data_IF_658646389453
#
_entry.id   IF_658646389453
#
_cell.length_a   1.000
_cell.length_b   1.000
_cell.length_c   1.000
_cell.angle_alpha   90.00
_cell.angle_beta   90.00
_cell.angle_gamma   90.00
#
_symmetry.space_group_name_H-M   'P 1'
#
loop_
_entity.id
_entity.type
_entity.pdbx_description
1 polymer ?
#
# COMPACT_ATOMS: atom_id res chain seq x y z
N UNK A 1 -2.52 -13.49 -1.63
CA UNK A 1 -2.41 -12.28 -2.66
C UNK A 1 -0.81 -12.12 -2.76
N UNK A 2 0.31 -12.28 -2.44
CA UNK A 2 1.26 -12.26 -3.19
C UNK A 2 2.37 -12.91 -4.23
N UNK A 3 1.44 -14.41 -3.41
CA UNK A 3 1.65 -15.64 -4.46
C UNK A 3 1.08 -15.36 -5.69
N UNK A 4 -0.07 -15.31 -5.98
CA UNK A 4 -0.78 -14.87 -7.48
C UNK A 4 -0.61 -14.11 -7.92
N UNK A 5 -0.26 -12.58 -7.37
CA UNK A 5 0.59 -11.89 -8.33
C UNK A 5 2.36 -12.19 -8.84
N UNK A 6 2.93 -13.09 -8.25
CA UNK A 6 4.06 -13.62 -8.49
C UNK A 6 3.29 -14.79 -10.02
N UNK A 7 2.95 -15.05 -9.72
CA UNK A 7 2.37 -16.03 -11.11
C UNK A 7 1.67 -15.45 -11.91
N UNK A 8 0.75 -14.16 -11.31
CA UNK A 8 0.45 -13.53 -12.91
C UNK A 8 1.76 -12.47 -13.24
N UNK A 9 2.91 -11.99 -12.39
CA UNK A 9 3.68 -11.42 -12.65
C UNK A 9 4.37 -12.69 -13.88
N UNK A 10 4.96 -13.70 -13.56
CA UNK A 10 5.47 -14.86 -14.64
C UNK A 10 5.13 -14.88 -16.25
N UNK A 11 3.70 -15.02 -16.09
CA UNK A 11 2.94 -14.96 -17.05
C UNK A 11 3.09 -13.92 -17.70
N UNK A 12 2.79 -12.31 -17.69
CA UNK A 12 3.08 -10.99 -18.18
C UNK A 12 4.45 -11.41 -18.93
N UNK A 13 5.46 -11.83 -17.83
CA UNK A 13 6.82 -11.86 -18.60
C UNK A 13 6.91 -13.16 -19.73
N UNK A 14 6.30 -13.76 -19.95
CA UNK A 14 5.76 -15.01 -20.71
C UNK A 14 5.71 -14.49 -21.85
N UNK A 15 4.59 -13.98 -21.95
CA UNK A 15 3.26 -13.16 -22.91
C UNK A 15 4.21 -11.56 -23.53
N UNK A 16 4.86 -11.52 -22.67
CA UNK A 16 5.61 -9.95 -22.85
C UNK A 16 4.84 -8.93 -23.24
N UNK A 17 3.48 -8.94 -22.36
CA UNK A 17 2.95 -7.86 -22.69
C UNK A 17 3.05 -6.52 -22.56
N UNK A 18 4.38 -6.18 -21.85
CA UNK A 18 4.45 -4.93 -20.99
C UNK A 18 4.01 -4.75 -19.68
N UNK A 19 2.88 -5.39 -19.44
CA UNK A 19 2.48 -5.20 -18.13
C UNK A 19 3.05 -5.63 -16.96
N UNK A 20 2.90 -4.79 -15.68
CA UNK A 20 3.63 -5.40 -14.67
C UNK A 20 2.41 -6.17 -13.63
N UNK A 21 2.58 -6.18 -12.65
CA UNK A 21 1.52 -6.82 -11.65
C UNK A 21 2.08 -6.23 -10.45
N UNK A 22 0.96 -6.27 -9.39
CA UNK A 22 1.09 -5.32 -8.39
C UNK A 22 0.43 -6.19 -7.25
N UNK A 23 1.26 -6.62 -6.52
CA UNK A 23 0.67 -6.93 -4.86
C UNK A 23 1.00 -5.90 -3.97
N UNK A 24 -0.13 -5.66 -3.62
CA UNK A 24 -0.73 -4.60 -2.50
C UNK A 24 -1.44 -5.93 -1.07
N UNK A 25 -0.25 -5.32 0.05
CA UNK A 25 -0.41 -5.99 1.43
C UNK A 25 -0.27 -5.40 2.50
N UNK A 26 -0.79 -5.57 4.08
CA UNK A 26 -0.34 -5.10 4.92
C UNK A 26 0.87 -5.39 5.71
N UNK A 27 1.56 -4.47 6.94
CA UNK A 27 2.93 -4.84 7.50
C UNK A 27 2.67 -5.97 8.19
N UNK A 28 1.65 -6.20 8.53
CA UNK A 28 1.54 -7.67 9.38
C UNK A 28 1.98 -8.74 8.05
N UNK A 29 1.60 -8.77 6.94
CA UNK A 29 2.19 -9.64 5.88
C UNK A 29 3.37 -9.59 5.71
N UNK A 30 4.05 -8.88 6.03
CA UNK A 30 5.76 -9.28 5.70
C UNK A 30 6.79 -10.11 6.34
N UNK A 31 6.00 -10.47 7.60
CA UNK A 31 6.54 -10.98 8.08
C UNK A 31 5.77 -12.87 8.38
N UNK A 32 5.25 -13.10 6.85
CA UNK A 32 4.70 -14.34 6.25
C UNK A 32 5.51 -14.87 5.27
N UNK A 33 6.21 -16.36 5.53
CA UNK A 33 7.25 -17.13 4.48
C UNK A 33 6.95 -16.55 2.79
N UNK A 34 5.51 -16.71 2.62
CA UNK A 34 5.31 -16.65 1.19
C UNK A 34 5.73 -14.89 0.74
N UNK A 35 6.12 -14.19 1.48
CA UNK A 35 6.28 -12.83 0.82
C UNK A 35 8.02 -12.90 0.68
N UNK A 36 8.63 -13.63 1.46
CA UNK A 36 9.85 -13.58 1.04
C UNK A 36 10.50 -14.57 0.27
N UNK A 37 9.76 -15.70 0.00
CA UNK A 37 9.56 -16.80 -1.51
C UNK A 37 9.45 -15.87 -2.24
N UNK A 38 9.04 -14.92 -2.03
CA UNK A 38 8.26 -14.35 -3.91
C UNK A 38 9.13 -13.42 -4.26
N UNK A 39 9.74 -12.47 -3.16
CA UNK A 39 10.76 -11.67 -3.32
C UNK A 39 12.04 -12.11 -3.84
N UNK A 40 12.20 -13.15 -3.63
CA UNK A 40 13.52 -14.32 -3.99
C UNK A 40 13.01 -14.43 -5.40
N UNK A 41 12.15 -15.08 -5.62
CA UNK A 41 11.32 -15.43 -7.01
C UNK A 41 11.87 -14.63 -8.05
N UNK A 42 10.87 -13.27 -7.38
CA UNK A 42 11.14 -12.20 -8.22
C UNK A 42 12.08 -11.57 -8.64
N UNK A 43 13.09 -11.76 -7.93
CA UNK A 43 14.52 -10.92 -8.11
C UNK A 43 15.56 -11.87 -9.40
N UNK A 44 14.84 -13.26 -8.60
CA UNK A 44 15.81 -14.14 -9.31
C UNK A 44 15.54 -14.53 -11.09
N UNK A 45 14.20 -14.36 -10.83
CA UNK A 45 13.54 -14.25 -12.66
C UNK A 45 13.34 -12.91 -13.11
N UNK A 46 13.48 -11.89 -12.68
CA UNK A 46 13.16 -11.03 -13.02
C UNK A 46 11.70 -10.52 -13.18
N UNK A 47 11.03 -10.72 -12.45
CA UNK A 47 9.68 -10.75 -12.89
C UNK A 47 8.93 -8.95 -13.16
N UNK A 48 7.79 -8.74 -13.54
CA UNK A 48 7.80 -7.54 -13.43
C UNK A 48 6.64 -7.38 -12.71
N UNK A 49 7.16 -7.14 -11.45
CA UNK A 49 6.31 -7.32 -9.97
C UNK A 49 6.99 -5.97 -8.79
N UNK A 50 5.24 -5.63 -8.45
CA UNK A 50 5.62 -4.51 -7.91
C UNK A 50 5.13 -4.93 -6.45
N UNK A 51 5.96 -4.75 -5.74
CA UNK A 51 5.34 -5.58 -4.14
C UNK A 51 4.80 -4.10 -3.57
N UNK A 52 3.58 -3.72 -3.15
CA UNK A 52 3.45 -2.43 -2.18
C UNK A 52 3.00 -2.76 -1.06
N UNK A 53 3.47 -2.39 -0.08
CA UNK A 53 3.47 -2.77 1.53
C UNK A 53 2.89 -1.01 1.87
N UNK A 54 1.36 -1.66 2.76
CA UNK A 54 0.44 -0.41 3.17
C UNK A 54 1.21 -0.31 4.76
N UNK A 55 1.71 -0.36 5.15
CA UNK A 55 3.03 -0.36 6.71
C UNK A 55 1.30 0.84 7.49
N UNK A 56 0.53 0.37 7.60
CA UNK A 56 -0.35 1.03 8.94
C UNK A 56 -0.25 1.10 10.23
N UNK A 57 1.05 0.42 10.22
CA UNK A 57 1.41 0.30 11.79
C UNK A 57 0.39 -0.70 12.88
N UNK A 58 -0.41 -1.87 12.07
CA UNK A 58 -1.20 -2.25 13.11
C UNK A 58 -1.70 -3.44 12.09
N UNK A 59 -1.03 -5.08 12.32
CA UNK A 59 -1.53 -6.15 11.89
C UNK A 59 -2.61 -6.04 13.48
N UNK A 60 -3.94 -6.47 12.79
CA UNK A 60 -4.88 -6.46 13.87
C UNK A 60 -4.91 -5.37 14.81
N UNK A 61 -4.23 -6.01 16.12
CA UNK A 61 -4.56 -5.22 17.31
C UNK A 61 -2.95 -5.09 18.01
N UNK A 62 -1.89 -6.15 16.82
CA UNK A 62 -0.29 -5.69 17.25
C UNK A 62 0.03 -4.45 16.52
N UNK A 63 0.66 -4.15 17.72
CA UNK A 63 1.48 -2.71 16.70
C UNK A 63 2.82 -3.37 15.72
N UNK A 64 3.08 -3.25 14.56
CA UNK A 64 4.19 -3.60 13.80
C UNK A 64 5.44 -3.71 14.68
N UNK A 65 5.84 -2.76 15.48
CA UNK A 65 6.51 -2.52 16.48
C UNK A 65 7.08 -3.88 16.93
N UNK A 66 5.84 -4.71 17.61
CA UNK A 66 5.68 -5.80 18.16
C UNK A 66 5.96 -6.91 17.62
N UNK A 67 5.60 -6.75 16.11
CA UNK A 67 5.97 -7.96 15.33
C UNK A 67 7.17 -7.97 13.98
N UNK A 68 7.01 -6.84 13.77
CA UNK A 68 8.39 -6.61 13.08
C UNK A 68 9.79 -6.49 13.52
N UNK A 69 10.75 -7.23 13.60
CA UNK A 69 12.15 -6.78 14.39
C UNK A 69 13.14 -5.72 13.39
N UNK A 70 12.34 -5.12 12.21
CA UNK A 70 13.07 -4.06 11.40
C UNK A 70 12.26 -2.46 11.86
N UNK A 71 13.03 -1.66 11.78
CA UNK A 71 12.13 -0.30 11.88
C UNK A 71 11.99 -0.05 10.68
N UNK A 72 12.50 -0.53 9.67
CA UNK A 72 11.64 -0.49 8.05
C UNK A 72 11.76 -1.18 7.14
N UNK A 73 10.32 -1.89 7.25
CA UNK A 73 10.40 -2.66 6.34
C UNK A 73 10.77 -2.95 4.88
N UNK A 74 10.99 -2.30 4.06
CA UNK A 74 11.22 -1.54 2.73
C UNK A 74 13.25 -2.51 2.36
N UNK A 75 14.06 -2.07 3.75
CA UNK A 75 15.25 -2.50 3.64
C UNK A 75 15.14 -3.77 3.67
N UNK A 76 13.84 -5.00 3.74
CA UNK A 76 14.33 -6.33 3.90
C UNK A 76 14.08 -6.94 2.38
N UNK A 77 13.98 -5.64 1.25
CA UNK A 77 13.94 -5.92 0.22
C UNK A 77 15.54 -5.71 -0.31
N UNK A 78 16.40 -5.17 -0.14
CA UNK A 78 17.89 -4.73 -0.04
C UNK A 78 18.19 -5.92 -0.53
N UNK A 79 18.41 -7.29 0.97
CA UNK A 79 18.68 -8.40 1.11
C UNK A 79 18.54 -9.59 -0.46
N UNK A 80 17.53 -9.05 -1.19
CA UNK A 80 17.23 -9.88 -2.34
C UNK A 80 17.43 -8.98 -3.76
N UNK A 81 18.19 -8.24 -3.75
CA UNK A 81 18.66 -7.20 -4.62
C UNK A 81 17.56 -6.54 -5.44
N UNK A 82 16.51 -6.27 -4.83
CA UNK A 82 15.50 -5.20 -5.13
C UNK A 82 15.33 -3.40 -5.13
N UNK A 83 15.30 -2.95 -5.89
CA UNK A 83 14.96 -1.54 -5.46
C UNK A 83 13.92 -1.46 -4.84
N UNK A 84 14.07 -0.46 -3.95
CA UNK A 84 12.61 -0.06 -3.03
C UNK A 84 12.85 1.49 -2.60
N UNK A 85 11.92 1.61 -1.36
CA UNK A 85 11.59 2.92 -1.52
C UNK A 85 10.54 3.12 -0.13
N UNK A 86 10.54 4.08 0.10
CA UNK A 86 9.75 4.50 1.92
C UNK A 86 9.17 5.60 1.67
N UNK A 87 7.63 5.93 1.51
CA UNK A 87 7.17 7.32 1.14
C UNK A 87 5.72 7.12 1.86
N UNK A 88 6.11 8.42 2.51
CA UNK A 88 4.78 8.71 3.25
C UNK A 88 3.15 8.42 2.28
N UNK A 89 2.20 7.61 2.62
CA UNK A 89 1.39 6.90 1.96
C UNK A 89 -0.01 7.80 1.92
N UNK A 90 0.18 8.99 2.95
CA UNK A 90 -0.67 9.62 3.03
C UNK A 90 -0.42 11.24 2.34
N UNK A 91 0.90 10.91 1.49
CA UNK A 91 1.18 11.93 0.41
C UNK A 91 0.63 11.79 -1.18
N UNK A 92 -0.68 11.55 -1.79
CA UNK A 92 -0.99 10.82 -2.87
C UNK A 92 -0.04 11.43 -4.26
N UNK A 93 0.25 12.51 -3.82
CA UNK A 93 1.36 13.19 -4.78
C UNK A 93 2.96 12.30 -5.21
N UNK A 94 3.40 11.63 -3.55
CA UNK A 94 4.54 11.50 -3.81
C UNK A 94 4.36 9.62 -4.17
N UNK A 95 3.19 9.24 -3.72
CA UNK A 95 2.59 7.63 -4.24
C UNK A 95 2.35 7.77 -5.50
N UNK A 96 2.16 8.86 -6.27
CA UNK A 96 1.94 8.60 -7.79
C UNK A 96 3.59 8.93 -8.33
N UNK A 97 4.28 9.39 -8.01
CA UNK A 97 5.52 9.69 -8.81
C UNK A 97 6.15 8.53 -7.97
N UNK A 98 6.19 8.13 -6.99
CA UNK A 98 6.72 7.11 -6.91
C UNK A 98 6.17 5.43 -7.37
N UNK A 99 4.94 5.44 -7.33
CA UNK A 99 4.67 4.26 -8.50
C UNK A 99 4.78 4.15 -9.62
N UNK A 100 5.09 5.76 -10.28
CA UNK A 100 5.82 5.81 -11.79
C UNK A 100 6.91 5.24 -12.31
N UNK A 101 7.68 5.96 -11.26
CA UNK A 101 9.31 5.99 -10.90
C UNK A 101 9.21 4.03 -10.64
N UNK A 102 8.42 3.47 -10.07
CA UNK A 102 8.89 1.87 -10.21
C UNK A 102 8.53 0.91 -11.08
N UNK A 103 7.16 1.42 -11.97
CA UNK A 103 6.56 1.05 -13.20
C UNK A 103 7.82 1.36 -14.30
N UNK A 104 8.44 2.19 -14.25
CA UNK A 104 9.77 2.78 -15.26
C UNK A 104 10.76 1.86 -14.98
N UNK A 105 11.00 1.43 -13.96
CA UNK A 105 12.20 0.70 -13.26
C UNK A 105 12.12 -0.81 -13.71
N UNK A 106 10.85 -1.34 -13.43
CA UNK A 106 10.47 -2.96 -13.72
C UNK A 106 10.42 -3.25 -15.53
N UNK A 107 10.04 -2.24 -16.03
CA UNK A 107 9.68 -2.15 -17.70
C UNK A 107 11.04 -2.02 -17.93
N UNK A 108 12.02 -1.42 -17.93
CA UNK A 108 13.20 -0.96 -18.60
C UNK A 108 14.33 -1.86 -18.36
N UNK A 109 14.77 -2.31 -16.54
CA UNK A 109 15.72 -2.37 -15.94
C UNK A 109 15.33 -3.86 -15.58
N UNK A 110 14.42 -4.17 -16.01
CA UNK A 110 14.12 -5.92 -15.58
C UNK A 110 14.18 -6.18 -14.38
N UNK A 111 13.82 -5.37 -12.95
CA UNK A 111 13.99 -5.55 -11.88
C UNK A 111 12.52 -5.54 -11.05
N UNK A 112 12.29 -6.43 -10.04
CA UNK A 112 11.12 -6.09 -8.96
C UNK A 112 11.00 -4.81 -8.25
N UNK A 113 10.39 -4.18 -8.08
CA UNK A 113 10.68 -3.36 -6.92
C UNK A 113 9.50 -3.61 -5.67
N UNK A 114 10.07 -2.79 -4.31
CA UNK A 114 9.56 -2.88 -3.30
C UNK A 114 8.99 -1.46 -3.12
N UNK A 115 7.63 -1.17 -2.07
CA UNK A 115 7.24 0.14 -1.58
C UNK A 115 7.01 -0.14 -0.19
N UNK A 116 7.22 0.44 0.40
CA UNK A 116 6.63 0.78 2.28
C UNK A 116 5.98 1.48 1.58
N UNK A 117 4.71 1.95 1.93
CA UNK A 117 3.68 3.37 2.18
C UNK A 117 3.42 3.70 3.79
N UNK A 118 4.56 4.07 4.49
CA UNK A 118 3.91 4.45 5.63
C UNK A 118 2.54 5.43 5.53
N UNK A 119 1.32 4.60 6.69
CA UNK A 119 0.09 5.24 6.41
C UNK A 119 -0.73 5.00 7.74
N UNK A 120 -1.75 4.76 8.24
CA UNK A 120 -2.79 4.88 9.54
C UNK A 120 -3.88 4.78 8.81
N UNK A 121 -3.84 3.38 9.82
CA UNK A 121 -5.64 2.83 9.70
C UNK A 121 -6.61 3.55 11.03
N UNK A 122 -6.94 4.48 10.36
CA UNK A 122 -8.33 5.36 11.04
C UNK A 122 -9.20 4.87 11.78
N UNK A 123 -9.67 3.65 11.65
CA UNK A 123 -10.88 2.57 11.52
C UNK A 123 -10.34 1.34 12.29
N UNK A 124 -11.13 0.77 13.14
CA UNK A 124 -10.65 -0.84 14.22
C UNK A 124 -10.64 -1.50 12.95
N UNK A 125 -10.06 -2.43 13.09
CA UNK A 125 -9.79 -3.71 12.45
C UNK A 125 -11.24 -4.10 11.72
N UNK A 126 -12.56 -4.46 12.95
CA UNK A 126 -13.24 -4.68 12.75
C UNK A 126 -14.36 -3.79 13.27
N UNK A 127 -15.74 -4.16 13.38
CA UNK A 127 -16.81 -3.41 13.97
C UNK A 127 -16.67 -3.38 15.08
N UNK A 128 -16.30 -4.58 15.80
CA UNK A 128 -16.23 -4.80 17.27
C UNK A 128 -14.72 -4.49 17.74
N UNK A 129 -14.52 -3.67 16.95
CA UNK A 129 -12.79 -3.23 17.34
C UNK A 129 -12.73 -2.18 18.49
N UNK A 130 -12.78 -1.99 19.56
CA UNK A 130 -12.69 -1.05 20.54
C UNK A 130 -11.59 -0.10 20.54
N UNK A 131 -10.44 -0.24 19.63
CA UNK A 131 -9.48 -0.08 19.75
C UNK A 131 -8.25 0.59 20.84
N UNK A 132 -8.55 -0.20 22.12
CA UNK A 132 -8.25 -0.58 23.28
C UNK A 132 -6.59 -0.40 23.60
N UNK A 133 -5.68 -0.68 22.20
CA UNK A 133 -4.61 -0.87 21.87
C UNK A 133 -3.93 0.01 21.19
N UNK A 134 -4.44 1.31 21.03
CA UNK A 134 -4.51 2.74 20.71
C UNK A 134 -4.44 4.08 21.94
N UNK A 135 -3.32 5.07 21.77
CA UNK A 135 -4.22 6.17 22.64
C UNK A 135 -4.75 6.95 21.57
N UNK A 136 -5.08 7.69 22.64
CA UNK A 136 -6.21 9.02 21.71
C UNK A 136 -5.32 9.89 21.16
N UNK A 137 -4.23 10.15 21.56
CA UNK A 137 -3.03 11.29 21.29
C UNK A 137 -2.26 10.60 19.67
N UNK A 138 -2.44 9.12 19.34
CA UNK A 138 -1.67 8.70 18.48
C UNK A 138 -3.08 8.87 17.52
N UNK A 139 -3.95 8.33 17.48
CA UNK A 139 -5.18 9.06 16.62
C UNK A 139 -5.44 10.19 15.97
N UNK A 140 -5.51 11.50 17.12
CA UNK A 140 -5.97 12.46 16.63
C UNK A 140 -4.70 12.87 15.86
N UNK A 141 -3.30 12.77 15.83
CA UNK A 141 -1.85 12.77 15.23
C UNK A 141 -2.34 12.41 13.76
N UNK A 142 -2.60 11.33 13.71
CA UNK A 142 -3.16 10.51 12.68
C UNK A 142 -4.00 11.01 11.82
N UNK A 143 -5.25 11.63 12.37
CA UNK A 143 -6.36 11.51 11.94
C UNK A 143 -6.28 13.10 11.32
N UNK A 144 -5.01 14.08 12.05
CA UNK A 144 -5.23 15.59 11.26
C UNK A 144 -4.35 15.08 10.59
N UNK A 145 -3.30 13.87 9.39
CA UNK A 145 -3.00 13.55 8.36
C UNK A 145 -4.00 13.14 7.58
N UNK A 146 -4.92 13.30 7.32
CA UNK A 146 -5.64 12.74 6.87
C UNK A 146 -5.46 12.99 5.13
N UNK A 147 -4.88 11.76 4.01
CA UNK A 147 -4.52 12.03 2.94
C UNK A 147 -5.85 12.92 2.27
N UNK A 148 -7.33 12.92 2.21
CA UNK A 148 -8.05 13.66 1.84
C UNK A 148 -8.18 14.98 1.78
N UNK A 149 -8.32 15.24 3.00
CA UNK A 149 -7.35 16.37 3.59
C UNK A 149 -6.56 17.80 3.10
N UNK A 150 -5.36 16.37 3.30
CA UNK A 150 -4.05 17.23 3.10
C UNK A 150 -3.78 17.14 1.11
N UNK A 151 -4.40 16.54 0.56
CA UNK A 151 -4.52 17.00 -0.96
C UNK A 151 -5.28 18.07 -1.29
N UNK A 152 -6.84 18.17 -0.32
CA UNK A 152 -7.66 19.39 -0.54
C UNK A 152 -7.01 21.02 -0.44
N UNK A 153 -6.28 20.53 0.91
CA UNK A 153 -5.53 21.96 0.74
C UNK A 153 -4.45 22.01 0.00
N UNK A 154 -3.48 21.03 -0.30
CA UNK A 154 -2.48 21.47 -1.31
C UNK A 154 -2.84 21.92 -2.70
N UNK A 155 -4.55 21.51 -3.16
CA UNK A 155 -5.17 21.82 -4.30
C UNK A 155 -5.97 23.39 -4.32
N UNK A 156 -6.03 23.76 -3.55
CA UNK A 156 -7.31 24.76 -2.97
C UNK A 156 -8.36 24.21 -2.72
N UNK A 157 -8.99 22.85 -2.72
CA UNK A 157 -10.43 22.19 -2.80
C UNK A 157 -10.85 22.86 -1.89
N UNK A 158 -12.16 23.10 -1.90
CA UNK A 158 -13.02 23.53 -0.52
C UNK A 158 -13.52 22.78 -0.17
N UNK A 159 -14.23 22.65 1.25
CA UNK A 159 -15.06 21.74 2.00
C UNK A 159 -16.13 22.10 1.85
N UNK A 160 -16.90 22.74 0.59
CA UNK A 160 -17.82 22.54 0.15
C UNK A 160 -18.16 21.69 -1.23
N UNK A 161 -16.77 21.46 -1.90
CA UNK A 161 -16.77 20.94 -3.18
C UNK A 161 -16.63 19.82 -2.49
N UNK A 162 -15.88 19.12 -1.87
CA UNK A 162 -15.29 18.08 -0.81
C UNK A 162 -16.65 17.54 -0.58
N UNK A 163 -17.37 17.70 0.20
CA UNK A 163 -18.55 17.25 0.52
C UNK A 163 -20.02 17.35 -0.24
N UNK A 164 -20.06 17.88 -1.54
CA UNK A 164 -20.53 17.83 -2.57
C UNK A 164 -19.80 16.33 -3.31
N UNK A 165 -18.81 16.28 -3.34
CA UNK A 165 -18.18 14.85 -4.03
C UNK A 165 -18.50 13.60 -3.19
N UNK A 166 -18.66 14.10 -1.96
CA UNK A 166 -18.53 13.07 -1.47
C UNK A 166 -20.28 12.83 -1.28
N UNK A 167 -21.14 13.55 -1.59
CA UNK A 167 -22.79 13.22 -1.03
C UNK A 167 -23.14 12.28 -2.46
N UNK A 168 -22.23 12.46 -4.07
CA UNK A 168 -22.47 12.24 -4.90
C UNK A 168 -22.00 10.48 -5.21
N UNK A 169 -20.74 10.07 -4.37
CA UNK A 169 -20.67 8.77 -4.18
C UNK A 169 -20.97 8.31 -2.86
N UNK A 170 -21.84 8.91 -2.32
CA UNK A 170 -22.53 7.77 -1.32
C UNK A 170 -23.92 7.45 -2.25
N UNK A 171 -24.54 8.55 -2.97
CA UNK A 171 -25.79 8.36 -3.52
C UNK A 171 -25.52 7.26 -4.91
N UNK A 172 -24.24 7.30 -5.44
CA UNK A 172 -23.58 6.47 -6.38
C UNK A 172 -24.00 4.86 -5.69
N UNK A 173 -23.10 4.94 -4.53
CA UNK A 173 -22.99 3.75 -3.68
C UNK A 173 -24.60 2.91 -3.38
N UNK A 174 -25.04 3.73 -2.94
CA UNK A 174 -26.41 3.54 -2.19
C UNK A 174 -27.22 2.63 -3.91
N UNK A 175 -27.07 3.42 -5.08
CA UNK A 175 -27.79 2.89 -6.46
C UNK A 175 -26.94 1.59 -6.36
N UNK A 176 -26.03 1.07 -6.25
CA UNK A 176 -25.34 0.05 -6.64
C UNK A 176 -25.72 -1.29 -5.68
N UNK A 177 -26.20 -0.79 -4.83
CA UNK A 177 -26.36 -1.84 -3.52
C UNK A 177 -27.89 -2.15 -3.48
N UNK A 178 -28.79 -1.51 -4.14
CA UNK A 178 -30.02 -0.94 -4.45
C UNK A 178 -30.49 -2.54 -6.04
N UNK A 179 -29.85 -2.20 -6.83
CA UNK A 179 -29.31 -2.80 -7.71
C UNK A 179 -28.82 -4.28 -7.77
N UNK A 180 -28.39 -5.04 -7.04
CA UNK A 180 -27.51 -5.99 -6.25
C UNK A 180 -28.49 -7.10 -5.67
#
# INVERSE_FOLDING_TARGET
>A
GVGLAAGLSFANQKLNDGNISVAIFGDGATSRGIVHECMNLASVWSLPLLFFCENNLYGMSASSSRMISTDSIYKRATEYNMVNFQIDGNDIKQVIETVKKARSIILKEKRPVFIEALTYRQCGHSKSDHLVYRSREEEAYWKAKDPILQYCKSENITLETLNELTKKIEEFGQKELESA
#
